data_IF_743278617987
#
_entry.id   IF_743278617987
#
_cell.length_a   1.000
_cell.length_b   1.000
_cell.length_c   1.000
_cell.angle_alpha   90.00
_cell.angle_beta   90.00
_cell.angle_gamma   90.00
#
_symmetry.space_group_name_H-M   'P 1'
#
loop_
_entity.id
_entity.type
_entity.pdbx_description
1 polymer ?
#
# COMPACT_ATOMS: atom_id res chain seq x y z
N UNK A 1 -16.52 -3.03 39.68
CA UNK A 1 -15.90 -3.13 38.13
C UNK A 1 -15.41 -1.09 38.80
N UNK A 2 -14.10 -1.64 38.84
CA UNK A 2 -13.77 -0.31 39.09
C UNK A 2 -13.21 0.27 37.85
N UNK A 3 -13.75 1.60 37.84
CA UNK A 3 -13.57 2.56 36.70
C UNK A 3 -11.79 2.63 36.77
N UNK A 4 -11.22 2.66 35.39
CA UNK A 4 -9.61 3.04 35.38
C UNK A 4 -9.74 4.53 34.39
N UNK A 5 -9.18 5.33 35.60
CA UNK A 5 -9.73 6.56 34.60
C UNK A 5 -8.26 6.78 34.06
N UNK A 6 -8.18 7.25 33.36
CA UNK A 6 -6.51 7.31 32.50
C UNK A 6 -6.70 9.05 32.45
N UNK A 7 -5.63 9.95 33.20
CA UNK A 7 -5.15 10.76 33.28
C UNK A 7 -4.50 11.03 32.27
N UNK A 8 -4.53 11.87 31.03
CA UNK A 8 -3.75 12.09 30.06
C UNK A 8 -2.43 13.20 30.17
N UNK A 9 -2.33 13.61 31.40
CA UNK A 9 -1.18 14.14 31.88
C UNK A 9 -0.11 12.98 32.24
N UNK A 10 -0.21 11.89 32.79
CA UNK A 10 0.41 11.23 32.98
C UNK A 10 1.17 10.24 31.91
N UNK A 11 0.80 10.48 30.61
CA UNK A 11 2.27 9.95 29.27
C UNK A 11 2.69 10.96 28.86
N UNK A 12 2.46 12.76 29.41
CA UNK A 12 3.70 13.34 28.88
C UNK A 12 4.66 13.51 30.24
N UNK A 13 4.44 13.17 31.15
CA UNK A 13 5.24 13.19 31.99
C UNK A 13 6.44 11.87 32.28
N UNK A 14 6.08 10.68 31.73
CA UNK A 14 7.55 9.58 31.47
C UNK A 14 8.21 9.65 30.38
N UNK A 15 8.35 10.71 29.62
CA UNK A 15 9.24 10.82 28.32
C UNK A 15 10.44 11.81 28.92
N UNK A 16 10.36 12.08 29.78
CA UNK A 16 11.30 13.26 30.66
C UNK A 16 12.22 12.65 31.19
N UNK A 17 12.44 11.66 31.51
CA UNK A 17 13.64 10.94 32.21
C UNK A 17 14.63 10.28 31.61
N UNK A 18 15.51 11.28 30.69
CA UNK A 18 17.30 10.70 30.66
C UNK A 18 17.78 12.14 31.75
N UNK A 19 18.14 12.01 32.74
CA UNK A 19 18.52 13.22 33.53
C UNK A 19 20.29 13.47 32.88
N UNK A 20 21.26 13.08 31.90
CA UNK A 20 21.88 13.10 31.41
C UNK A 20 22.29 14.41 30.28
N UNK A 21 21.24 14.02 29.46
CA UNK A 21 21.31 15.18 28.44
C UNK A 21 20.77 16.51 28.31
N UNK A 22 19.98 16.75 29.40
CA UNK A 22 19.08 17.57 29.85
C UNK A 22 19.80 18.58 30.40
N UNK A 23 20.82 18.24 31.34
CA UNK A 23 21.96 18.96 31.77
C UNK A 23 23.07 19.77 31.18
N UNK A 24 23.66 18.57 29.99
CA UNK A 24 23.97 19.87 29.28
C UNK A 24 23.54 20.98 28.37
N UNK A 25 22.79 20.45 27.92
CA UNK A 25 22.07 21.25 26.84
C UNK A 25 21.75 22.51 27.61
N UNK A 26 21.20 22.52 29.20
CA UNK A 26 20.81 23.72 29.58
C UNK A 26 21.55 24.32 30.34
N UNK A 27 22.85 23.87 30.59
CA UNK A 27 24.11 24.14 30.03
C UNK A 27 24.75 25.03 29.23
N UNK A 28 24.58 24.36 28.07
CA UNK A 28 24.90 25.49 26.39
C UNK A 28 24.22 26.60 26.32
N UNK A 29 22.96 26.39 26.71
CA UNK A 29 21.70 27.11 26.66
C UNK A 29 21.59 28.71 27.36
N UNK A 30 22.28 28.19 28.37
CA UNK A 30 22.60 29.46 29.48
C UNK A 30 24.16 30.63 29.08
N UNK A 31 25.19 29.55 28.32
CA UNK A 31 26.00 30.49 28.05
C UNK A 31 26.06 30.56 26.58
N UNK A 32 25.44 30.13 25.90
CA UNK A 32 24.63 31.02 24.59
C UNK A 32 24.30 32.47 24.73
N UNK A 33 22.99 32.14 25.87
CA UNK A 33 22.19 33.02 26.08
C UNK A 33 23.10 34.58 26.67
N UNK A 34 24.19 34.22 27.35
CA UNK A 34 25.44 35.27 27.50
C UNK A 34 25.84 35.83 27.00
N UNK A 35 26.14 35.58 25.81
CA UNK A 35 26.61 35.81 24.70
C UNK A 35 26.53 37.30 24.20
N UNK A 36 27.53 38.48 23.93
CA UNK A 36 26.98 39.66 23.69
C UNK A 36 27.01 39.07 22.15
N UNK A 37 25.95 39.97 21.08
CA UNK A 37 25.82 40.09 20.06
C UNK A 37 27.27 40.30 18.99
N UNK A 38 28.50 40.46 19.20
CA UNK A 38 29.33 40.36 18.42
C UNK A 38 30.27 38.93 18.70
N UNK A 39 30.19 38.66 20.47
CA UNK A 39 30.34 36.80 20.28
C UNK A 39 29.34 36.16 19.42
N UNK A 40 28.37 36.18 19.70
CA UNK A 40 27.27 35.05 18.65
C UNK A 40 27.63 35.12 17.62
N UNK A 41 27.76 36.54 16.64
CA UNK A 41 28.09 36.46 15.13
C UNK A 41 29.76 36.32 15.10
N UNK A 42 30.44 35.92 15.94
CA UNK A 42 32.04 35.00 15.91
C UNK A 42 31.85 33.65 16.07
N UNK A 43 31.19 33.11 16.84
CA UNK A 43 30.66 32.16 17.25
C UNK A 43 29.82 31.43 15.72
N UNK A 44 29.43 32.13 15.07
CA UNK A 44 28.14 31.51 13.66
C UNK A 44 29.64 31.44 12.67
N UNK A 45 30.60 32.54 12.59
CA UNK A 45 31.31 32.89 11.83
C UNK A 45 32.55 31.46 11.82
N UNK A 46 32.60 31.50 12.62
CA UNK A 46 33.75 29.74 13.33
C UNK A 46 33.16 28.67 12.63
N UNK A 47 31.82 28.27 13.41
CA UNK A 47 31.05 27.39 13.15
C UNK A 47 30.77 27.09 11.40
N UNK A 48 30.78 27.94 10.79
CA UNK A 48 30.42 28.42 9.14
C UNK A 48 31.94 27.76 8.51
N UNK A 49 32.86 28.44 9.06
CA UNK A 49 34.25 28.05 8.64
C UNK A 49 34.56 26.54 9.22
N UNK A 50 34.40 25.80 10.12
CA UNK A 50 34.46 24.73 10.33
C UNK A 50 33.50 23.88 9.68
N UNK A 51 32.68 24.07 9.03
CA UNK A 51 31.84 23.00 8.81
C UNK A 51 32.30 23.57 6.92
N UNK A 52 32.72 24.36 6.74
CA UNK A 52 33.51 24.04 5.33
C UNK A 52 34.85 23.53 5.42
N UNK A 53 35.27 23.15 6.25
CA UNK A 53 36.84 22.73 6.23
C UNK A 53 36.56 21.09 6.34
N UNK A 54 35.39 21.08 6.83
CA UNK A 54 34.55 19.61 7.13
C UNK A 54 34.39 18.92 5.69
N UNK A 55 33.72 19.71 4.99
CA UNK A 55 33.33 19.79 4.04
C UNK A 55 34.60 19.13 2.20
N UNK A 56 34.96 20.37 2.86
CA UNK A 56 36.54 20.04 1.79
C UNK A 56 37.05 18.89 2.64
N UNK A 57 37.39 18.68 3.71
CA UNK A 57 38.40 17.22 3.79
C UNK A 57 37.11 15.64 3.07
N UNK A 58 35.89 15.79 3.88
CA UNK A 58 35.58 15.08 2.71
C UNK A 58 35.13 14.71 1.76
N UNK A 59 34.93 16.01 0.38
CA UNK A 59 35.27 15.87 -0.68
C UNK A 59 36.49 15.45 -1.01
N UNK A 60 37.80 15.78 -0.82
CA UNK A 60 39.25 15.35 -0.79
C UNK A 60 39.18 13.57 -0.22
N UNK A 61 38.87 13.27 0.67
CA UNK A 61 38.70 11.67 0.98
C UNK A 61 37.89 11.03 -0.25
N UNK A 62 36.71 11.33 -1.00
CA UNK A 62 35.83 10.62 -1.92
C UNK A 62 36.74 10.96 -3.08
N UNK A 63 37.31 11.73 -3.13
CA UNK A 63 38.58 11.65 -4.22
C UNK A 63 39.48 10.89 -4.48
N UNK A 64 40.26 10.79 -2.92
CA UNK A 64 41.29 9.30 -2.72
C UNK A 64 41.26 8.10 -3.09
N UNK A 65 39.37 8.32 -2.88
CA UNK A 65 39.33 6.61 -2.68
C UNK A 65 38.20 6.40 -4.28
N UNK A 66 38.35 6.92 -5.18
CA UNK A 66 37.57 6.91 -6.18
C UNK A 66 38.12 5.73 -6.97
N UNK A 67 37.26 4.44 -7.03
CA UNK A 67 38.13 3.13 -8.11
C UNK A 67 38.66 3.76 -9.27
N UNK A 68 39.87 3.55 -9.78
CA UNK A 68 39.91 3.97 -11.11
C UNK A 68 39.53 2.98 -12.23
N UNK A 69 38.68 3.64 -12.89
CA UNK A 69 38.16 2.91 -14.26
C UNK A 69 39.09 2.46 -14.93
N UNK A 70 39.45 0.96 -15.21
CA UNK A 70 40.00 0.48 -15.98
C UNK A 70 39.15 0.28 -17.28
N UNK A 71 39.75 0.65 -18.29
CA UNK A 71 39.03 0.70 -20.22
C UNK A 71 39.71 0.03 -20.32
N UNK A 72 39.09 -1.31 -20.84
CA UNK A 72 39.25 -2.25 -21.10
C UNK A 72 38.73 -2.44 -22.54
N UNK A 73 39.99 -2.40 -23.38
CA UNK A 73 39.54 -2.36 -25.11
C UNK A 73 38.89 -3.54 -25.04
N UNK A 74 37.76 -3.65 -26.33
CA UNK A 74 37.60 -5.35 -27.11
C UNK A 74 38.51 -5.46 -27.71
N UNK A 75 38.93 -7.13 -27.57
CA UNK A 75 39.70 -7.50 -28.60
C UNK A 75 38.85 -8.77 -29.05
N UNK A 76 38.28 -8.72 -30.43
CA UNK A 76 37.75 -9.65 -30.53
C UNK A 76 38.68 -11.00 -31.45
N UNK A 77 38.16 -12.09 -30.73
CA UNK A 77 38.81 -13.63 -30.94
C UNK A 77 37.35 -14.51 -31.35
N UNK A 78 37.21 -14.26 -32.47
CA UNK A 78 36.15 -15.30 -33.09
C UNK A 78 36.63 -16.80 -33.08
N UNK A 79 36.15 -17.52 -31.84
CA UNK A 79 36.06 -18.79 -31.71
C UNK A 79 34.77 -19.94 -31.97
N UNK A 80 34.67 -20.39 -33.13
CA UNK A 80 33.25 -21.31 -32.96
C UNK A 80 33.28 -22.15 -31.63
N UNK A 81 32.43 -22.09 -31.24
CA UNK A 81 32.28 -23.20 -29.87
C UNK A 81 30.84 -24.30 -30.38
N UNK A 82 30.97 -25.31 -30.86
CA UNK A 82 29.29 -25.66 -30.64
C UNK A 82 28.45 -25.64 -29.50
N UNK A 83 27.44 -25.24 -30.55
CA UNK A 83 25.83 -25.23 -29.17
C UNK A 83 25.78 -26.39 -28.67
N UNK A 84 26.81 -26.11 -27.20
CA UNK A 84 25.69 -27.20 -25.83
C UNK A 84 24.65 -26.97 -25.30
N UNK A 85 23.49 -27.28 -25.65
CA UNK A 85 22.04 -27.09 -25.14
C UNK A 85 22.20 -27.48 -23.58
N UNK A 86 22.82 -26.54 -22.78
CA UNK A 86 22.60 -26.81 -21.67
C UNK A 86 21.30 -26.24 -21.16
N UNK A 87 20.19 -26.73 -20.74
CA UNK A 87 19.07 -26.56 -20.53
C UNK A 87 18.91 -26.39 -18.91
N UNK A 88 19.24 -25.25 -18.56
CA UNK A 88 19.43 -24.31 -17.06
C UNK A 88 18.11 -23.82 -17.25
N UNK A 89 17.70 -24.37 -16.40
CA UNK A 89 15.86 -24.24 -15.52
C UNK A 89 15.91 -23.68 -14.53
N UNK A 90 16.22 -21.79 -15.32
CA UNK A 90 16.26 -21.15 -14.46
C UNK A 90 15.43 -21.25 -13.43
N UNK A 91 15.32 -20.99 -12.20
CA UNK A 91 14.38 -20.87 -11.08
C UNK A 91 13.54 -20.12 -11.48
N UNK A 92 11.81 -20.17 -11.91
CA UNK A 92 11.70 -18.42 -11.81
C UNK A 92 11.00 -18.78 -10.47
N UNK A 93 11.04 -17.72 -9.72
CA UNK A 93 10.69 -17.15 -8.65
C UNK A 93 9.62 -16.50 -9.00
N UNK A 94 8.51 -16.64 -8.02
CA UNK A 94 6.89 -16.25 -8.24
C UNK A 94 6.55 -15.16 -7.70
N UNK A 95 5.86 -14.29 -7.43
CA UNK A 95 5.07 -13.68 -6.62
C UNK A 95 3.88 -14.32 -6.14
N UNK A 96 3.80 -14.28 -4.39
CA UNK A 96 2.66 -15.15 -3.82
C UNK A 96 1.44 -14.30 -4.10
N UNK A 97 1.52 -13.32 -4.13
CA UNK A 97 0.32 -12.23 -4.48
C UNK A 97 -0.59 -12.43 -5.42
N UNK A 98 0.38 -12.05 -6.50
CA UNK A 98 -0.40 -11.88 -7.75
C UNK A 98 0.11 -13.06 -9.02
N UNK A 99 1.13 -13.63 -8.87
CA UNK A 99 1.81 -14.71 -9.39
C UNK A 99 2.49 -14.40 -10.60
N UNK A 100 3.08 -13.07 -10.93
CA UNK A 100 4.28 -12.39 -11.61
C UNK A 100 5.03 -13.35 -11.37
N UNK A 101 6.58 -13.22 -12.37
CA UNK A 101 7.59 -13.50 -12.63
C UNK A 101 8.04 -12.73 -11.72
N UNK A 102 9.08 -12.82 -10.74
CA UNK A 102 10.39 -12.46 -9.91
C UNK A 102 11.78 -12.44 -10.87
N UNK A 103 12.45 -11.47 -11.04
CA UNK A 103 14.00 -11.80 -11.41
C UNK A 103 14.63 -12.14 -10.48
N UNK A 104 14.77 -12.05 -8.91
CA UNK A 104 15.47 -12.97 -8.11
C UNK A 104 14.62 -12.74 -6.99
N UNK A 105 14.77 -13.75 -5.78
CA UNK A 105 13.99 -14.03 -4.66
C UNK A 105 13.92 -12.97 -3.40
N UNK A 106 14.76 -11.57 -3.41
CA UNK A 106 15.36 -10.94 -2.33
C UNK A 106 13.94 -9.96 -1.90
N UNK A 107 13.29 -9.88 -3.13
CA UNK A 107 11.45 -9.51 -2.34
C UNK A 107 11.25 -10.32 -1.68
N UNK A 108 10.89 -11.94 -1.53
CA UNK A 108 10.39 -12.81 -0.27
C UNK A 108 11.05 -12.83 0.47
N UNK A 109 12.04 -12.20 1.00
CA UNK A 109 12.80 -12.05 1.94
C UNK A 109 11.90 -10.82 3.01
N UNK A 110 11.28 -10.20 2.87
CA UNK A 110 9.89 -9.13 3.24
C UNK A 110 8.99 -9.51 3.43
N UNK A 111 8.11 -9.28 4.44
CA UNK A 111 6.75 -9.36 3.94
C UNK A 111 5.78 -8.17 3.55
N UNK A 112 4.59 -8.17 2.37
CA UNK A 112 4.04 -7.68 1.96
C UNK A 112 3.91 -6.39 3.10
N UNK A 113 3.37 -4.79 2.40
CA UNK A 113 3.06 -4.04 2.80
C UNK A 113 1.38 -3.81 2.41
N UNK A 114 0.87 -3.83 3.38
CA UNK A 114 -0.74 -2.89 2.94
C UNK A 114 -1.23 -1.95 3.72
N UNK A 115 -0.82 -0.72 2.51
CA UNK A 115 -1.23 0.45 2.69
C UNK A 115 -2.86 1.20 2.55
N UNK A 116 -2.93 1.51 3.48
CA UNK A 116 -4.44 2.34 3.41
C UNK A 116 -4.25 3.49 2.75
N UNK A 117 -5.21 3.68 1.38
CA UNK A 117 -5.08 5.08 0.23
C UNK A 117 -6.54 5.29 0.61
N UNK A 118 -6.43 6.42 0.22
CA UNK A 118 -7.99 7.53 0.51
C UNK A 118 -8.39 7.50 -1.13
N UNK A 119 -9.99 7.14 -1.13
CA UNK A 119 -10.74 7.48 -2.59
C UNK A 119 -11.29 8.93 -2.02
N UNK A 120 -11.50 9.63 -1.68
CA UNK A 120 -12.70 10.56 -1.51
C UNK A 120 -12.25 11.35 -3.11
N UNK A 121 -13.02 12.20 -3.38
CA UNK A 121 -12.98 12.86 -4.82
C UNK A 121 -11.89 13.72 -4.56
N UNK A 122 -11.49 14.64 -3.65
CA UNK A 122 -10.30 15.51 -2.88
C UNK A 122 -9.29 14.76 -2.97
N UNK A 123 -8.86 13.42 -2.86
CA UNK A 123 -7.99 13.11 -2.70
C UNK A 123 -7.42 11.72 -4.25
N UNK A 124 -8.28 12.48 -5.10
CA UNK A 124 -7.69 11.92 -6.57
C UNK A 124 -6.75 12.98 -7.76
N UNK A 125 -5.75 12.70 -8.67
CA UNK A 125 -5.68 11.05 -8.35
C UNK A 125 -4.37 10.97 -7.58
N UNK A 126 -4.80 9.68 -6.78
CA UNK A 126 -4.02 9.02 -6.30
C UNK A 126 -2.55 8.63 -6.80
N UNK A 127 -1.14 8.22 -5.90
CA UNK A 127 0.04 7.76 -6.01
C UNK A 127 -0.08 6.45 -5.50
N UNK A 128 0.84 5.94 -6.56
CA UNK A 128 1.57 4.38 -6.08
C UNK A 128 0.42 3.02 -6.31
N UNK A 129 -0.97 3.42 -6.59
CA UNK A 129 -1.90 1.94 -7.16
C UNK A 129 -1.88 1.22 -7.95
N UNK A 130 -0.87 2.13 -9.55
CA UNK A 130 -0.54 1.10 -10.62
C UNK A 130 0.76 0.33 -9.94
N UNK A 131 1.32 0.69 -9.10
CA UNK A 131 3.09 -0.35 -7.95
C UNK A 131 2.25 -1.54 -7.43
N UNK A 132 0.63 -1.34 -7.05
CA UNK A 132 0.49 -2.48 -6.14
C UNK A 132 0.24 -3.84 -6.74
N UNK A 133 0.60 -4.61 -6.16
CA UNK A 133 0.30 -6.43 -6.40
C UNK A 133 -1.40 -6.66 -6.20
N UNK A 134 -1.79 -5.97 -5.09
CA UNK A 134 -3.19 -6.41 -4.57
C UNK A 134 -3.94 -4.98 -4.41
N UNK A 135 -5.08 -5.08 -4.69
CA UNK A 135 -5.89 -3.82 -4.14
C UNK A 135 -7.28 -4.44 -3.47
N UNK A 136 -7.46 -3.70 -1.85
CA UNK A 136 -8.79 -4.40 -2.15
C UNK A 136 -9.56 -2.57 -1.58
N UNK A 137 -10.87 -2.90 -2.15
CA UNK A 137 -12.15 -1.68 -2.66
C UNK A 137 -13.19 -2.25 -1.46
N UNK A 138 -13.35 -1.09 -0.60
CA UNK A 138 -14.22 -1.55 0.28
C UNK A 138 -14.71 -0.21 0.84
N UNK A 139 -16.21 -0.24 1.20
CA UNK A 139 -17.17 1.44 1.84
C UNK A 139 -15.91 1.72 3.17
N UNK A 140 -16.07 2.52 3.59
CA UNK A 140 -15.84 3.27 4.83
C UNK A 140 -17.22 4.12 5.22
N UNK A 141 -17.06 4.74 6.35
CA UNK A 141 -18.43 5.55 7.02
C UNK A 141 -18.59 6.72 5.99
N UNK A 142 -19.44 7.00 6.01
CA UNK A 142 -19.90 8.20 5.03
C UNK A 142 -20.19 8.02 3.60
N UNK A 143 -20.33 6.81 3.38
CA UNK A 143 -20.35 6.02 1.69
C UNK A 143 -18.85 5.97 1.25
N UNK A 144 -18.10 7.01 1.50
CA UNK A 144 -16.95 6.46 0.59
C UNK A 144 -16.35 5.40 0.67
N UNK A 145 -15.80 5.15 -0.82
CA UNK A 145 -14.87 3.85 -0.81
C UNK A 145 -13.29 4.07 0.08
N UNK A 146 -12.66 3.25 0.29
CA UNK A 146 -11.14 3.40 0.63
C UNK A 146 -10.57 2.17 -0.12
N UNK A 147 -8.96 2.33 -0.28
CA UNK A 147 -8.30 1.46 -0.88
C UNK A 147 -7.26 0.58 0.43
N UNK A 148 -7.56 -0.66 0.14
CA UNK A 148 -6.33 -1.25 0.53
C UNK A 148 -4.77 -1.56 -0.15
N UNK A 149 -4.22 -0.92 -0.44
CA UNK A 149 -2.94 -1.22 -1.81
C UNK A 149 -1.81 -2.15 -1.00
N UNK A 150 -1.82 -3.78 -1.71
CA UNK A 150 -0.37 -4.05 -1.63
C UNK A 150 0.45 -4.20 -1.99
N UNK A 151 1.65 -4.34 -1.21
CA UNK A 151 2.85 -4.13 -2.25
C UNK A 151 3.46 -5.13 -1.78
N UNK A 152 4.65 -5.97 -2.74
CA UNK A 152 5.60 -7.20 -2.39
C UNK A 152 6.84 -6.85 -3.18
N UNK A 153 6.55 -6.37 -4.91
CA UNK A 153 7.35 -6.40 -5.72
C UNK A 153 8.32 -4.92 -6.19
N UNK A 154 7.09 -4.61 -6.05
CA UNK A 154 7.66 -2.86 -6.10
C UNK A 154 7.34 -2.09 -5.30
N UNK A 155 8.37 -1.21 -5.04
CA UNK A 155 8.75 0.04 -3.67
C UNK A 155 8.31 1.40 -4.47
N UNK A 156 7.19 1.99 -5.13
CA UNK A 156 6.91 3.21 -5.52
C UNK A 156 7.45 3.70 -3.85
N UNK A 157 8.36 5.11 -4.45
CA UNK A 157 8.39 6.20 -3.60
C UNK A 157 7.57 7.11 -3.10
N UNK A 158 6.77 7.10 -3.61
CA UNK A 158 5.27 8.14 -3.20
C UNK A 158 4.12 7.12 -3.56
N UNK A 159 3.25 6.85 -2.35
CA UNK A 159 2.32 6.48 -2.22
C UNK A 159 1.31 7.13 -1.18
N UNK A 160 -0.14 6.98 -1.71
CA UNK A 160 -1.13 7.80 -0.98
C UNK A 160 -1.91 8.77 -1.79
N UNK A 161 -2.87 9.34 -0.98
CA UNK A 161 -3.10 9.56 0.32
C UNK A 161 -3.22 8.96 1.19
N UNK A 162 -2.72 8.87 2.20
CA UNK A 162 -2.62 7.42 3.13
C UNK A 162 -3.83 7.97 4.47
N UNK A 163 -4.23 6.94 4.56
CA UNK A 163 -5.46 7.33 5.12
C UNK A 163 -5.40 6.33 6.61
N UNK A 164 -6.81 6.61 7.58
CA UNK A 164 -7.03 5.56 8.42
C UNK A 164 -7.32 4.33 8.37
N UNK A 165 -6.82 3.59 9.20
CA UNK A 165 -6.65 2.10 9.95
C UNK A 165 -8.72 1.92 10.02
N UNK A 166 -9.08 0.40 9.62
CA UNK A 166 -10.70 0.45 9.35
C UNK A 166 -10.21 -1.39 9.68
N UNK A 167 -11.17 -1.99 11.02
CA UNK A 167 -11.31 -3.74 10.98
C UNK A 167 -10.80 -4.25 9.62
N UNK A 168 -11.93 -4.65 9.37
CA UNK A 168 -11.97 -5.17 7.90
C UNK A 168 -10.87 -5.14 7.18
N UNK A 169 -9.89 -4.31 6.85
CA UNK A 169 -8.93 -4.22 6.30
C UNK A 169 -7.85 -4.78 6.89
N UNK A 170 -7.66 -4.73 8.46
CA UNK A 170 -6.74 -5.56 9.07
C UNK A 170 -6.84 -6.83 9.00
N UNK A 171 -8.31 -7.60 8.88
CA UNK A 171 -8.14 -8.92 9.37
C UNK A 171 -7.70 -9.19 7.46
N UNK A 172 -7.91 -8.34 6.46
CA UNK A 172 -7.47 -8.95 4.95
C UNK A 172 -5.81 -8.91 4.95
N UNK A 173 -5.08 -7.83 5.68
CA UNK A 173 -3.88 -7.49 5.99
C UNK A 173 -3.31 -8.55 6.51
N UNK A 174 -3.90 -8.98 7.72
CA UNK A 174 -3.96 -10.21 8.22
C UNK A 174 -3.41 -11.52 8.04
N UNK A 175 -4.35 -11.91 6.82
CA UNK A 175 -4.52 -13.10 6.10
C UNK A 175 -3.85 -12.92 5.05
N UNK A 176 -2.80 -12.08 4.55
CA UNK A 176 -1.80 -12.28 3.47
C UNK A 176 -0.19 -11.78 4.04
N UNK A 177 -0.70 -11.95 5.52
CA UNK A 177 0.60 -12.08 5.90
C UNK A 177 1.35 -10.23 5.94
N UNK A 178 0.68 -9.49 5.62
CA UNK A 178 1.25 -8.40 5.47
C UNK A 178 1.08 -7.12 7.08
N UNK A 179 2.56 -6.13 6.99
CA UNK A 179 2.48 -5.23 7.55
C UNK A 179 1.36 -4.29 7.64
N UNK A 180 0.74 -3.87 8.24
CA UNK A 180 -0.46 -2.60 8.10
C UNK A 180 -0.13 -1.40 8.20
N UNK A 181 -0.24 -0.58 7.25
CA UNK A 181 0.26 0.89 7.36
C UNK A 181 -0.71 1.75 7.00
N UNK A 182 -1.11 2.68 8.37
CA UNK A 182 -1.92 3.85 8.21
C UNK A 182 -1.68 4.73 8.34
N UNK A 183 -2.92 6.03 8.87
CA UNK A 183 -2.46 7.30 9.39
C UNK A 183 -3.45 7.67 10.41
N UNK A 184 -3.26 6.71 12.00
CA UNK A 184 -4.67 6.80 12.36
C UNK A 184 -5.53 5.69 12.32
N UNK A 185 -6.82 6.21 12.91
CA UNK A 185 -7.81 5.17 13.09
C UNK A 185 -8.94 5.63 13.86
N UNK A 186 -10.46 4.45 13.35
CA UNK A 186 -11.30 4.53 14.49
C UNK A 186 -11.06 3.51 15.38
N UNK A 187 -11.14 4.17 16.32
CA UNK A 187 -10.78 3.55 17.85
C UNK A 187 -10.81 1.96 17.68
N UNK A 188 -11.93 0.98 17.44
CA UNK A 188 -11.71 -0.53 17.60
C UNK A 188 -10.58 -0.71 16.95
N UNK A 189 -10.47 -0.14 15.33
CA UNK A 189 -9.38 -0.73 14.58
C UNK A 189 -8.12 -0.28 15.67
N UNK A 190 -7.95 0.78 16.45
CA UNK A 190 -6.65 0.83 17.16
C UNK A 190 -6.46 -0.03 18.42
N UNK A 191 -7.49 -0.17 18.54
CA UNK A 191 -7.44 -1.03 19.92
C UNK A 191 -7.36 -2.60 19.95
N UNK A 192 -7.81 -3.14 18.21
CA UNK A 192 -7.25 -4.36 17.92
C UNK A 192 -5.92 -4.07 17.27
N UNK A 193 -5.56 -3.01 16.79
CA UNK A 193 -3.64 -3.33 16.29
C UNK A 193 -2.99 -3.19 17.62
N UNK A 194 -3.47 -2.62 18.72
CA UNK A 194 -2.94 -2.42 19.91
C UNK A 194 -2.69 -3.49 20.36
N UNK A 195 -4.16 -4.11 21.14
CA UNK A 195 -4.42 -5.20 22.10
C UNK A 195 -4.06 -7.02 21.51
N UNK A 196 -3.93 -7.01 20.07
CA UNK A 196 -3.61 -8.06 19.76
C UNK A 196 -2.17 -8.14 18.84
N UNK A 197 -1.13 -7.14 19.09
CA UNK A 197 -0.08 -6.90 18.59
C UNK A 197 0.08 -6.94 17.07
N UNK A 198 -0.43 -6.57 16.35
CA UNK A 198 -0.46 -6.88 15.06
C UNK A 198 0.27 -5.84 14.11
N UNK A 199 1.41 -6.92 13.83
CA UNK A 199 2.08 -6.05 12.88
C UNK A 199 1.87 -4.37 11.99
N UNK A 200 1.93 -3.52 12.40
CA UNK A 200 1.16 -2.08 11.90
C UNK A 200 2.48 -1.28 12.04
N UNK A 201 2.27 -0.25 11.18
CA UNK A 201 2.74 0.98 11.22
C UNK A 201 2.31 2.22 11.11
N UNK A 202 2.01 3.15 12.45
CA UNK A 202 0.50 4.19 12.07
C UNK A 202 1.73 5.64 12.02
N UNK A 203 1.53 6.51 10.24
CA UNK A 203 2.21 7.10 10.18
C UNK A 203 1.84 8.42 11.38
N UNK A 204 0.78 8.63 12.26
CA UNK A 204 0.39 9.66 12.88
C UNK A 204 1.86 9.64 13.79
N UNK A 205 2.05 8.65 14.51
CA UNK A 205 3.19 8.04 15.75
C UNK A 205 4.48 8.38 14.98
N UNK A 206 5.21 8.27 13.85
CA UNK A 206 5.91 7.93 13.12
C UNK A 206 6.44 9.94 12.61
N UNK A 207 7.86 9.45 12.58
CA UNK A 207 8.73 10.87 12.46
C UNK A 207 8.91 11.50 11.15
N UNK A 208 8.69 12.84 11.47
CA UNK A 208 8.58 12.92 9.89
C UNK A 208 7.34 13.30 9.36
N UNK A 209 5.84 12.76 9.83
CA UNK A 209 4.53 12.67 9.42
C UNK A 209 3.88 14.20 9.19
N UNK A 210 4.61 15.14 9.96
CA UNK A 210 4.31 16.51 9.66
C UNK A 210 5.27 17.59 8.64
N UNK A 211 5.73 17.19 8.52
CA UNK A 211 7.11 17.49 7.51
C UNK A 211 6.79 17.70 6.31
N UNK A 212 7.26 18.78 4.61
CA UNK A 212 6.85 18.65 3.80
C UNK A 212 7.39 17.39 3.08
N UNK A 213 7.03 16.88 1.67
CA UNK A 213 7.96 15.67 1.21
C UNK A 213 8.72 16.08 -0.04
N UNK A 214 9.98 15.54 0.50
CA UNK A 214 11.36 16.38 -0.58
C UNK A 214 11.10 14.71 -1.42
N UNK A 215 10.42 15.02 -2.17
CA UNK A 215 10.36 14.00 -3.44
C UNK A 215 11.78 13.70 -4.59
N UNK A 216 12.54 14.96 -4.02
CA UNK A 216 14.19 14.85 -5.03
C UNK A 216 14.89 14.10 -4.09
N UNK A 217 14.72 14.08 -3.15
CA UNK A 217 15.76 13.34 -2.50
C UNK A 217 15.34 11.91 -1.83
N UNK A 218 13.41 12.00 -1.47
CA UNK A 218 13.01 10.76 -1.14
C UNK A 218 13.52 9.96 -0.07
N UNK A 219 13.84 10.70 0.87
CA UNK A 219 14.33 10.48 2.32
C UNK A 219 13.30 10.55 3.48
N UNK A 220 12.26 10.88 2.94
CA UNK A 220 11.18 10.91 4.09
C UNK A 220 10.50 9.00 4.30
N UNK A 221 9.90 8.71 5.28
CA UNK A 221 9.05 7.41 5.85
C UNK A 221 7.48 7.99 4.85
N UNK A 222 7.34 9.30 6.08
CA UNK A 222 6.29 9.70 5.55
C UNK A 222 6.27 11.09 5.60
N UNK A 223 5.04 11.74 4.91
CA UNK A 223 5.44 13.41 4.58
C UNK A 223 3.95 14.03 4.06
N UNK A 224 4.05 15.13 4.18
CA UNK A 224 2.83 15.91 3.55
C UNK A 224 3.34 16.35 2.64
N UNK A 225 2.59 16.38 1.48
CA UNK A 225 1.96 16.87 0.50
C UNK A 225 1.90 18.02 0.28
N UNK A 226 2.42 18.55 -0.08
CA UNK A 226 2.65 20.73 -0.13
C UNK A 226 1.53 21.23 -1.19
N UNK A 227 1.09 20.26 -2.33
CA UNK A 227 -0.07 20.43 -3.31
C UNK A 227 -1.46 20.12 -3.03
N UNK A 228 -1.50 20.00 -1.48
CA UNK A 228 -2.68 19.11 -1.38
C UNK A 228 -3.00 19.70 0.29
N UNK A 229 -4.23 19.94 0.39
CA UNK A 229 -4.68 20.31 1.73
C UNK A 229 -4.54 19.18 2.54
N UNK A 230 -4.55 19.28 4.22
CA UNK A 230 -4.44 18.47 5.07
C UNK A 230 -6.60 18.34 4.72
N UNK A 231 -6.84 16.79 5.38
CA UNK A 231 -6.48 15.82 5.79
C UNK A 231 -6.07 14.92 4.35
N UNK A 232 -6.22 15.50 3.44
CA UNK A 232 -5.76 14.70 1.76
C UNK A 232 -4.17 14.77 1.11
N UNK A 233 -3.39 14.76 2.42
CA UNK A 233 -1.86 15.27 1.92
C UNK A 233 -1.05 14.34 2.96
N UNK A 234 -1.04 13.20 3.45
CA UNK A 234 -0.20 12.56 3.76
C UNK A 234 0.22 11.11 3.11
N UNK A 235 1.35 11.29 2.81
CA UNK A 235 1.84 10.55 1.60
C UNK A 235 3.21 9.30 2.92
N UNK A 236 3.50 8.37 1.98
CA UNK A 236 5.01 7.59 2.27
C UNK A 236 5.74 7.10 1.67
N UNK A 237 6.91 6.49 1.67
CA UNK A 237 7.82 6.03 0.69
C UNK A 237 7.78 4.72 1.38
N UNK A 238 7.17 4.19 0.50
CA UNK A 238 7.47 2.46 0.54
C UNK A 238 8.74 1.63 1.35
N UNK A 239 9.51 2.14 0.46
CA UNK A 239 11.32 1.54 0.48
C UNK A 239 11.50 1.92 2.61
N UNK A 240 11.65 2.73 2.80
CA UNK A 240 11.92 3.87 3.93
C UNK A 240 11.15 3.36 4.66
N UNK A 241 9.62 2.94 4.78
CA UNK A 241 8.27 2.53 5.88
C UNK A 241 8.69 0.75 5.68
N UNK A 242 9.55 -0.47 4.42
CA UNK A 242 9.73 -1.36 5.09
C UNK A 242 11.32 -1.15 5.80
N UNK A 243 12.04 -1.04 5.64
CA UNK A 243 13.11 -0.04 6.23
C UNK A 243 12.72 0.30 8.19
N UNK A 244 11.90 1.07 8.02
CA UNK A 244 11.79 1.17 10.35
C UNK A 244 10.91 -0.15 10.41
N UNK A 245 10.02 -0.60 9.68
CA UNK A 245 9.53 -2.03 9.61
C UNK A 245 10.85 -3.26 10.33
N UNK A 246 11.53 -3.28 9.46
CA UNK A 246 12.89 -4.07 9.82
C UNK A 246 13.65 -3.72 10.88
N UNK A 247 13.75 -2.30 11.54
CA UNK A 247 14.26 -1.75 12.43
C UNK A 247 13.80 -2.10 13.94
N UNK A 248 11.72 -1.98 13.57
CA UNK A 248 11.12 -2.59 14.73
C UNK A 248 11.02 -4.02 14.62
N UNK A 249 11.53 -4.44 14.13
CA UNK A 249 11.84 -6.34 14.19
C UNK A 249 10.20 -6.97 13.96
N UNK A 250 9.65 -6.40 13.02
CA UNK A 250 8.11 -6.62 12.44
C UNK A 250 8.19 -7.88 11.53
N UNK A 251 9.53 -7.78 10.36
CA UNK A 251 9.67 -8.90 9.72
C UNK A 251 9.70 -10.87 10.60
N UNK A 252 9.83 -10.39 11.33
CA UNK A 252 10.32 -11.47 12.60
C UNK A 252 8.77 -12.62 12.87
N UNK A 253 8.00 -12.05 12.55
CA UNK A 253 5.71 -12.20 12.57
C UNK A 253 5.71 -12.77 11.71
N UNK A 254 6.04 -12.35 10.11
CA UNK A 254 5.18 -12.71 9.05
C UNK A 254 6.32 -13.74 8.46
N UNK A 255 5.75 -14.80 8.12
CA UNK A 255 6.45 -15.85 7.02
C UNK A 255 5.50 -15.99 5.87
N UNK A 256 5.94 -15.13 4.88
CA UNK A 256 5.61 -15.52 3.52
C UNK A 256 5.91 -16.53 2.84
N UNK A 257 4.47 -17.79 2.69
CA UNK A 257 5.19 -18.93 1.81
C UNK A 257 5.03 -19.89 2.83
N UNK A 258 4.24 -19.89 3.97
CA UNK A 258 3.19 -21.33 4.57
C UNK A 258 2.24 -21.10 4.52
N UNK A 259 1.87 -20.30 3.93
CA UNK A 259 0.38 -20.60 4.08
C UNK A 259 0.10 -21.28 2.52
N UNK A 260 -0.16 -22.62 2.45
CA UNK A 260 -1.18 -23.65 2.10
C UNK A 260 -1.99 -23.03 0.94
N UNK A 261 -2.54 -21.48 0.87
CA UNK A 261 -2.99 -21.61 0.23
C UNK A 261 -3.23 -20.37 -0.59
N UNK A 262 -2.11 -20.66 -1.54
CA UNK A 262 -1.29 -19.62 -2.53
C UNK A 262 -2.71 -19.79 -3.63
N UNK A 263 -3.07 -18.54 -4.29
CA UNK A 263 -3.64 -18.38 -5.20
C UNK A 263 -3.45 -19.34 -6.62
N UNK A 264 -3.92 -20.03 -7.40
CA UNK A 264 -3.52 -20.26 -9.08
C UNK A 264 -3.49 -19.49 -10.04
N UNK A 265 -2.47 -19.36 -10.43
CA UNK A 265 -2.24 -18.59 -11.47
C UNK A 265 -2.09 -19.05 -12.68
N UNK A 266 -2.02 -18.63 -13.88
CA UNK A 266 -1.68 -19.22 -15.38
C UNK A 266 -1.42 -17.33 -16.02
N UNK A 267 -0.85 -17.85 -16.95
CA UNK A 267 -0.41 -17.00 -17.96
C UNK A 267 -0.82 -16.76 -19.67
N UNK A 268 -2.39 -17.61 -20.09
CA UNK A 268 -2.92 -18.59 -20.58
C UNK A 268 -3.53 -17.24 -20.67
N UNK A 269 -3.49 -16.76 -22.52
CA UNK A 269 -4.22 -15.80 -23.49
C UNK A 269 -4.99 -16.65 -24.14
N UNK A 270 -4.99 -17.41 -24.20
CA UNK A 270 -6.28 -18.64 -25.02
C UNK A 270 -7.81 -17.98 -24.55
N UNK A 271 -8.70 -17.97 -25.51
CA UNK A 271 -10.15 -17.83 -25.53
C UNK A 271 -9.90 -16.56 -25.07
N UNK A 272 -10.01 -15.41 -24.94
CA UNK A 272 -9.87 -14.08 -24.48
C UNK A 272 -11.02 -13.91 -24.68
N UNK A 273 -11.84 -13.08 -24.06
CA UNK A 273 -13.56 -12.56 -24.24
C UNK A 273 -13.41 -11.30 -25.15
N UNK A 274 -14.28 -10.29 -25.37
CA UNK A 274 -14.88 -9.40 -26.29
C UNK A 274 -14.46 -8.15 -25.52
N UNK A 275 -13.66 -7.43 -26.43
CA UNK A 275 -13.06 -6.41 -25.97
C UNK A 275 -14.26 -4.92 -25.74
N UNK A 276 -13.94 -4.53 -24.56
CA UNK A 276 -14.98 -3.72 -24.20
C UNK A 276 -15.86 -4.11 -23.35
N UNK A 277 -15.73 -5.15 -22.95
CA UNK A 277 -16.59 -5.71 -21.83
C UNK A 277 -16.06 -5.10 -20.39
N UNK A 278 -17.62 -4.27 -20.01
CA UNK A 278 -17.57 -3.82 -18.62
C UNK A 278 -18.21 -4.04 -17.52
N UNK A 279 -17.77 -4.27 -16.16
CA UNK A 279 -18.37 -4.55 -15.45
C UNK A 279 -18.39 -3.17 -14.49
N UNK A 280 -19.53 -2.94 -14.24
CA UNK A 280 -19.95 -1.85 -13.17
C UNK A 280 -20.25 -2.27 -12.12
N UNK A 281 -19.93 -1.67 -11.26
CA UNK A 281 -19.83 -2.02 -9.59
C UNK A 281 -20.41 -0.41 -8.77
N UNK A 282 -21.51 -0.78 -8.21
CA UNK A 282 -21.97 0.66 -7.01
C UNK A 282 -21.80 0.09 -5.77
N UNK A 283 -20.91 0.37 -4.94
CA UNK A 283 -20.71 0.63 -3.49
C UNK A 283 -21.76 0.75 -2.47
N UNK A 284 -22.66 2.00 -3.00
CA UNK A 284 -24.40 2.63 -2.45
C UNK A 284 -25.33 2.79 -2.86
N UNK A 285 -26.66 2.72 -2.16
CA UNK A 285 -27.23 3.53 -3.38
C UNK A 285 -27.25 4.69 -4.08
N UNK A 286 -26.95 5.26 -5.24
CA UNK A 286 -26.94 6.19 -5.54
C UNK A 286 -25.51 7.45 -5.42
N UNK A 287 -24.57 6.81 -5.34
CA UNK A 287 -23.19 7.45 -4.79
C UNK A 287 -22.22 7.68 -6.26
N UNK A 288 -22.66 8.25 -6.86
CA UNK A 288 -22.03 8.27 -8.34
C UNK A 288 -20.59 8.73 -8.31
N UNK A 289 -20.02 9.71 -7.64
CA UNK A 289 -18.61 9.46 -7.46
C UNK A 289 -17.84 8.61 -6.93
N UNK A 290 -18.11 7.80 -6.43
CA UNK A 290 -17.83 5.94 -5.88
C UNK A 290 -18.11 5.19 -6.67
N UNK A 291 -19.08 5.44 -7.91
CA UNK A 291 -19.31 4.00 -9.12
C UNK A 291 -17.76 3.81 -10.01
N UNK A 292 -18.02 2.58 -9.88
CA UNK A 292 -16.80 1.98 -10.40
C UNK A 292 -17.39 1.34 -11.81
N UNK A 293 -16.29 1.42 -12.94
CA UNK A 293 -16.98 0.71 -14.21
C UNK A 293 -14.87 0.40 -14.61
N UNK A 294 -15.00 -0.90 -14.95
CA UNK A 294 -13.73 -1.53 -15.29
C UNK A 294 -14.57 -2.27 -16.96
N UNK A 295 -13.54 -1.59 -17.62
CA UNK A 295 -13.59 -1.82 -19.08
C UNK A 295 -12.65 -2.87 -19.79
N UNK A 296 -12.43 -3.97 -20.38
CA UNK A 296 -11.25 -4.57 -20.82
C UNK A 296 -11.11 -4.03 -22.02
N UNK A 297 -9.69 -4.37 -21.75
CA UNK A 297 -9.01 -3.94 -23.28
C UNK A 297 -8.09 -5.48 -23.50
N UNK A 298 -8.50 -5.80 -24.64
CA UNK A 298 -7.90 -7.10 -25.03
C UNK A 298 -6.97 -7.27 -25.71
N UNK A 299 -6.06 -6.03 -26.18
CA UNK A 299 -4.87 -6.08 -26.77
C UNK A 299 -3.99 -6.10 -25.65
N UNK A 300 -4.16 -5.48 -24.19
CA UNK A 300 -3.13 -5.56 -23.27
C UNK A 300 -3.53 -6.50 -22.10
N UNK A 301 -4.87 -7.01 -22.58
CA UNK A 301 -5.57 -8.39 -21.66
C UNK A 301 -5.39 -7.61 -20.01
N UNK A 302 -5.95 -6.77 -20.39
CA UNK A 302 -6.22 -6.59 -18.64
C UNK A 302 -7.46 -5.19 -18.32
N UNK A 303 -7.88 -5.10 -17.48
CA UNK A 303 -8.79 -3.97 -17.43
C UNK A 303 -8.83 -2.84 -16.76
N UNK A 304 -9.22 -1.47 -17.68
CA UNK A 304 -8.95 -0.39 -17.29
C UNK A 304 -10.17 0.38 -16.28
N UNK A 305 -9.79 1.02 -15.23
CA UNK A 305 -10.73 1.36 -14.10
C UNK A 305 -10.75 3.07 -14.30
N UNK A 306 -12.17 3.06 -14.62
CA UNK A 306 -13.24 4.38 -14.27
C UNK A 306 -13.65 4.56 -12.74
N UNK A 307 -13.76 5.87 -12.27
CA UNK A 307 -13.93 5.99 -11.32
C UNK A 307 -14.62 7.53 -11.23
N UNK A 308 -15.99 7.21 -10.58
CA UNK A 308 -16.87 8.29 -10.70
C UNK A 308 -17.59 8.77 -12.62
N UNK A 309 -17.15 8.00 -12.86
CA UNK A 309 -17.18 8.13 -14.72
C UNK A 309 -16.20 8.75 -15.35
N UNK A 310 -15.47 8.79 -15.00
CA UNK A 310 -13.72 9.33 -15.77
C UNK A 310 -12.50 8.45 -15.44
N UNK A 311 -11.77 8.15 -16.24
CA UNK A 311 -10.69 7.02 -16.54
C UNK A 311 -9.77 7.36 -15.27
N UNK A 312 -9.64 6.39 -14.39
CA UNK A 312 -8.59 7.11 -13.46
C UNK A 312 -7.04 6.53 -13.66
N UNK A 313 -6.39 7.88 -13.38
CA UNK A 313 -5.24 7.91 -13.42
C UNK A 313 -4.23 8.04 -12.25
N UNK A 314 -3.17 7.08 -12.27
CA UNK A 314 -1.98 7.10 -11.30
C UNK A 314 -1.34 8.91 -11.24
N UNK A 315 -1.11 9.77 -9.64
CA UNK A 315 -1.05 10.95 -9.87
C UNK A 315 1.02 11.25 -10.33
N UNK A 316 1.55 9.41 -10.12
CA UNK A 316 2.98 9.62 -10.38
C UNK A 316 3.33 9.14 -11.49
N UNK A 317 2.45 8.29 -12.54
CA UNK A 317 2.84 7.88 -13.50
C UNK A 317 2.03 8.58 -14.66
N UNK A 318 1.30 8.82 -14.79
CA UNK A 318 -0.04 9.72 -15.70
C UNK A 318 -0.25 8.71 -16.39
N UNK A 319 -0.75 7.02 -15.99
CA UNK A 319 -0.68 6.09 -16.70
C UNK A 319 -1.98 5.90 -16.25
N UNK A 320 -2.93 5.30 -17.13
CA UNK A 320 -4.59 4.41 -15.93
C UNK A 320 -4.27 3.51 -14.96
N UNK A 321 -4.86 3.70 -14.13
CA UNK A 321 -5.36 2.24 -12.97
C UNK A 321 -5.86 1.19 -13.85
N UNK A 322 -5.09 -0.28 -14.55
CA UNK A 322 -5.89 -1.44 -14.57
C UNK A 322 -5.60 -2.59 -13.88
N UNK A 323 -6.29 -3.70 -13.54
CA UNK A 323 -6.00 -4.96 -13.30
C UNK A 323 -5.78 -6.36 -14.67
N UNK A 324 -5.41 -6.86 -14.08
CA UNK A 324 -5.53 -8.25 -14.55
C UNK A 324 -6.89 -8.94 -14.44
N UNK A 325 -6.98 -9.31 -13.12
CA UNK A 325 -8.28 -9.57 -12.31
C UNK A 325 -8.82 -8.54 -11.53
N UNK A 326 -9.70 -9.00 -11.75
CA UNK A 326 -11.15 -8.14 -11.10
C UNK A 326 -12.06 -8.76 -9.83
N UNK A 327 -12.38 -8.93 -9.19
CA UNK A 327 -13.11 -9.54 -8.32
C UNK A 327 -13.83 -9.33 -7.56
N UNK A 328 -15.65 -9.25 -7.67
CA UNK A 328 -16.19 -8.86 -7.39
C UNK A 328 -16.87 -9.14 -6.32
N UNK A 329 -16.93 -9.17 -4.60
CA UNK A 329 -17.18 -9.93 -3.48
C UNK A 329 -18.36 -8.96 -2.57
N UNK A 330 -19.72 -9.96 -2.40
CA UNK A 330 -20.53 -9.99 -1.73
C UNK A 330 -20.34 -10.43 -0.26
N UNK A 331 -20.09 -9.02 0.78
CA UNK A 331 -19.76 -9.50 1.90
C UNK A 331 -20.56 -8.91 2.95
N UNK A 332 -21.00 -8.81 3.74
CA UNK A 332 -22.51 -8.36 5.08
C UNK A 332 -21.34 -7.27 6.04
N UNK A 333 -22.47 -6.07 5.99
CA UNK A 333 -21.80 -5.52 7.04
C UNK A 333 -22.97 -4.52 7.20
N UNK A 334 -22.25 -3.87 8.46
CA UNK A 334 -23.25 -2.83 9.42
C UNK A 334 -22.84 -1.74 9.92
N UNK A 335 -23.22 -0.44 10.16
CA UNK A 335 -22.47 0.34 11.41
C UNK A 335 -23.17 -0.11 12.57
N UNK A 336 -22.40 0.38 13.43
CA UNK A 336 -22.40 0.30 14.75
C UNK A 336 -22.06 1.58 15.56
N UNK A 337 -22.71 2.11 16.87
CA UNK A 337 -22.25 3.17 17.56
C UNK A 337 -21.29 3.09 17.98
N UNK A 338 -20.38 4.25 18.47
CA UNK A 338 -18.82 4.12 19.50
C UNK A 338 -19.13 5.04 19.91
N UNK A 339 -19.18 5.55 21.53
CA UNK A 339 -19.20 6.80 22.25
C UNK A 339 -18.22 7.56 21.75
N UNK A 340 -18.33 8.58 21.49
CA UNK A 340 -17.43 10.00 20.92
C UNK A 340 -15.89 9.53 21.51
N UNK A 341 -15.39 10.43 21.04
CA UNK A 341 -14.15 11.64 21.69
C UNK A 341 -14.28 12.52 23.13
N UNK A 342 -15.46 12.63 23.07
CA UNK A 342 -15.82 13.74 24.11
C UNK A 342 -15.88 14.71 23.62
N UNK A 343 -15.95 15.27 22.35
CA UNK A 343 -16.05 16.62 22.04
C UNK A 343 -17.51 17.17 21.45
N UNK A 344 -17.89 16.56 20.79
CA UNK A 344 -19.55 17.26 20.82
C UNK A 344 -20.43 16.52 20.11
N UNK A 345 -19.88 15.21 19.45
CA UNK A 345 -20.60 13.72 19.07
C UNK A 345 -20.46 12.79 19.74
N UNK A 346 -21.94 12.77 20.97
CA UNK A 346 -21.97 11.55 21.92
C UNK A 346 -21.28 9.80 21.07
N UNK A 347 -21.46 9.93 19.97
CA UNK A 347 -21.49 8.29 19.29
C UNK A 347 -21.24 9.02 18.00
N UNK A 348 -20.35 8.28 17.21
CA UNK A 348 -19.76 7.84 15.95
C UNK A 348 -20.30 6.33 15.17
N UNK A 349 -20.71 6.57 14.10
CA UNK A 349 -21.14 5.47 13.18
C UNK A 349 -20.10 4.83 12.82
N UNK A 350 -19.33 4.03 12.80
CA UNK A 350 -18.51 2.93 12.59
C UNK A 350 -18.93 1.69 11.64
N UNK A 351 -18.10 2.00 10.98
CA UNK A 351 -18.49 0.79 9.75
C UNK A 351 -17.72 -0.63 10.06
N UNK A 352 -18.78 -1.71 10.39
CA UNK A 352 -17.85 -3.40 10.43
C UNK A 352 -18.28 -4.08 9.18
N UNK A 353 -17.74 -5.20 8.76
CA UNK A 353 -17.76 -5.92 8.16
C UNK A 353 -17.29 -7.43 8.71
N UNK A 354 -18.53 -8.03 7.90
CA UNK A 354 -17.96 -9.75 8.03
C UNK A 354 -16.97 -10.10 7.76
N UNK A 355 -15.48 -10.35 8.00
CA UNK A 355 -14.31 -10.66 7.28
C UNK A 355 -14.24 -12.22 6.95
N UNK A 356 -14.59 -12.73 7.96
CA UNK A 356 -14.60 -14.04 8.40
C UNK A 356 -16.29 -15.19 7.66
N UNK A 357 -16.00 -15.96 7.38
CA UNK A 357 -17.02 -17.08 6.61
C UNK A 357 -17.27 -17.01 5.30
N UNK A 358 -18.19 -16.94 4.23
CA UNK A 358 -18.81 -17.38 2.93
C UNK A 358 -19.18 -16.85 2.44
N UNK A 359 -19.10 -16.43 1.07
CA UNK A 359 -20.31 -15.55 0.32
C UNK A 359 -19.93 -16.09 -1.26
N UNK A 360 -20.50 -15.07 -1.76
CA UNK A 360 -20.68 -14.43 -3.40
C UNK A 360 -19.52 -14.19 -4.26
N UNK A 361 -18.92 -14.87 -5.20
CA UNK A 361 -18.07 -14.09 -5.87
C UNK A 361 -18.04 -14.15 -7.23
N UNK A 362 -17.97 -13.06 -7.74
CA UNK A 362 -17.34 -13.18 -8.93
C UNK A 362 -16.35 -12.55 -9.43
N UNK A 363 -15.47 -13.40 -10.47
CA UNK A 363 -14.33 -13.60 -10.95
C UNK A 363 -13.79 -13.21 -12.34
N UNK A 364 -13.52 -11.95 -12.66
CA UNK A 364 -13.10 -10.95 -14.49
C UNK A 364 -11.84 -11.40 -14.50
N UNK A 365 -11.69 -11.90 -15.34
CA UNK A 365 -10.27 -11.90 -15.78
C UNK A 365 -10.53 -12.50 -17.28
N UNK A 366 -9.72 -11.66 -18.22
CA UNK A 366 -9.11 -12.61 -19.53
C UNK A 366 -10.58 -12.27 -20.41
N UNK A 367 -11.22 -11.27 -20.11
CA UNK A 367 -12.50 -10.61 -20.21
C UNK A 367 -13.44 -11.00 -20.38
N UNK A 368 -13.68 -12.31 -19.21
CA UNK A 368 -14.97 -13.35 -19.29
C UNK A 368 -15.20 -13.25 -17.34
N UNK A 369 -16.52 -13.69 -17.51
CA UNK A 369 -16.56 -13.92 -15.79
C UNK A 369 -16.70 -15.40 -15.71
N UNK A 370 -16.45 -15.67 -13.96
CA UNK A 370 -16.64 -16.75 -13.56
C UNK A 370 -17.19 -16.43 -12.12
N UNK A 371 -18.17 -17.15 -12.11
CA UNK A 371 -19.15 -17.33 -11.03
C UNK A 371 -18.77 -18.54 -9.62
N UNK A 372 -19.03 -17.50 -8.90
CA UNK A 372 -18.06 -18.70 -7.65
C UNK A 372 -18.50 -18.15 -6.03
N UNK A 373 -17.53 -18.44 -5.04
CA UNK A 373 -17.83 -18.19 -3.79
C UNK A 373 -16.07 -17.69 -3.04
N UNK A 374 -16.30 -16.96 -2.19
CA UNK A 374 -15.27 -16.35 -1.18
C UNK A 374 -15.17 -17.23 -0.31
N UNK A 375 -14.62 -17.78 0.12
CA UNK A 375 -14.40 -18.47 1.85
C UNK A 375 -12.86 -17.42 2.55
N UNK A 376 -12.96 -17.64 3.87
CA UNK A 376 -11.87 -16.50 4.79
C UNK A 376 -12.60 -17.84 6.26
N UNK A 377 -11.59 -18.41 7.01
CA UNK A 377 -11.91 -18.67 8.26
C UNK A 377 -11.44 -18.53 8.86
N UNK A 378 -10.74 -17.77 9.39
CA UNK A 378 -10.27 -16.73 10.44
C UNK A 378 -9.46 -15.71 9.84
N UNK A 379 -9.56 -14.44 10.91
CA UNK A 379 -8.99 -13.22 10.64
C UNK A 379 -7.75 -13.54 10.11
N UNK A 380 -6.98 -14.55 10.31
CA UNK A 380 -5.58 -15.17 10.05
C UNK A 380 -5.24 -15.77 8.73
N UNK A 381 -6.61 -16.52 8.21
CA UNK A 381 -6.26 -17.33 6.66
C UNK A 381 -6.40 -15.84 5.86
N UNK A 382 -5.83 -16.76 4.47
CA UNK A 382 -5.92 -15.76 3.59
C UNK A 382 -7.59 -16.20 2.59
N UNK A 383 -7.96 -15.33 2.26
CA UNK A 383 -9.51 -15.53 1.51
C UNK A 383 -9.08 -16.15 0.51
N UNK A 384 -10.03 -17.39 -0.01
CA UNK A 384 -10.22 -18.37 -0.75
C UNK A 384 -11.09 -17.72 -2.25
N UNK A 385 -10.55 -18.55 -2.86
CA UNK A 385 -12.07 -18.60 -4.12
C UNK A 385 -11.98 -19.88 -5.03
N UNK A 386 -13.37 -20.20 -5.06
CA UNK A 386 -13.74 -21.68 -5.78
C UNK A 386 -14.72 -20.83 -6.62
N UNK A 387 -14.73 -21.91 -7.77
CA UNK A 387 -15.78 -21.95 -8.69
C UNK A 387 -17.03 -22.23 -8.38
N UNK A 388 -18.14 -21.96 -8.79
CA UNK A 388 -19.54 -22.69 -8.48
C UNK A 388 -19.31 -24.55 -8.59
N UNK A 389 -18.65 -24.97 -9.28
CA UNK A 389 -18.67 -26.40 -9.39
C UNK A 389 -17.14 -26.65 -7.96
N UNK A 390 -17.06 -25.84 -7.16
CA UNK A 390 -16.06 -26.02 -6.28
C UNK A 390 -14.18 -26.13 -6.33
N UNK A 391 -14.27 -26.20 -7.77
CA UNK A 391 -12.51 -25.93 -7.88
C UNK A 391 -12.06 -24.30 -7.67
N UNK A 392 -11.09 -24.50 -7.15
CA UNK A 392 -10.14 -23.41 -7.13
C UNK A 392 -9.84 -22.79 -7.87
N UNK A 393 -10.13 -21.35 -8.27
CA UNK A 393 -10.34 -20.22 -9.29
C UNK A 393 -8.74 -20.01 -9.70
N UNK A 394 -8.27 -19.45 -10.81
CA UNK A 394 -7.11 -19.92 -11.90
C UNK A 394 -7.18 -18.60 -11.94
N UNK A 395 -6.52 -17.49 -11.34
CA UNK A 395 -6.16 -16.04 -11.59
C UNK A 395 -5.53 -15.83 -12.87
N UNK A 396 -5.18 -14.51 -13.41
CA UNK A 396 -4.41 -14.19 -14.74
C UNK A 396 -2.98 -13.35 -13.35
N UNK A 397 -1.70 -14.06 -14.41
CA UNK A 397 -0.74 -13.34 -13.44
C UNK A 397 -0.95 -11.73 -13.46
N UNK A 398 -0.50 -11.24 -12.76
CA UNK A 398 -0.61 -9.58 -12.51
C UNK A 398 -1.71 -9.20 -11.66
N UNK A 399 -1.76 -7.95 -11.29
CA UNK A 399 -2.19 -7.21 -10.00
C UNK A 399 -3.82 -7.85 -10.09
N UNK A 400 -4.25 -7.98 -9.10
CA UNK A 400 -6.21 -8.73 -8.80
C UNK A 400 -6.35 -6.92 -7.73
N UNK A 401 -7.66 -7.06 -8.22
CA UNK A 401 -8.49 -6.12 -7.33
C UNK A 401 -9.84 -6.57 -7.27
N UNK A 402 -9.71 -6.23 -5.96
CA UNK A 402 -10.84 -6.69 -4.66
C UNK A 402 -11.94 -5.51 -4.85
N UNK A 403 -12.94 -5.68 -5.04
CA UNK A 403 -14.50 -4.86 -5.54
C UNK A 403 -15.31 -5.36 -4.25
N UNK A 404 -15.11 -5.07 -2.88
CA UNK A 404 -16.19 -5.35 -1.68
C UNK A 404 -16.91 -4.67 -2.00
N UNK A 405 -18.57 -5.00 -1.99
CA UNK A 405 -19.86 -4.64 -2.06
C UNK A 405 -20.61 -5.10 -0.76
N UNK A 406 -22.00 -4.52 -0.46
CA UNK A 406 -22.61 -5.23 0.50
C UNK A 406 -23.61 -6.00 -0.29
N UNK A 407 -24.92 -6.90 0.32
CA UNK A 407 -25.46 -7.29 -0.44
C UNK A 407 -26.78 -6.62 -0.53
N UNK A 408 -26.73 -5.77 0.66
CA UNK A 408 -28.40 -5.03 1.06
C UNK A 408 -27.76 -3.56 -0.13
N UNK A 409 -26.78 -2.87 -0.27
CA UNK A 409 -26.62 -1.47 -0.81
C UNK A 409 -25.61 -1.44 -2.14
N UNK A 410 -25.22 -2.40 -2.09
CA UNK A 410 -24.08 -2.37 -3.20
C UNK A 410 -24.99 -3.47 -4.29
N UNK A 411 -24.62 -3.35 -5.57
CA UNK A 411 -24.63 -3.90 -6.82
C UNK A 411 -23.11 -4.02 -7.88
N UNK A 412 -23.83 -4.83 -8.69
CA UNK A 412 -23.11 -4.89 -10.13
C UNK A 412 -23.28 -5.91 -10.93
N UNK A 413 -22.94 -5.30 -12.28
CA UNK A 413 -23.35 -6.38 -13.41
C UNK A 413 -22.70 -6.23 -14.25
N UNK A 414 -22.38 -7.18 -15.25
CA UNK A 414 -21.32 -7.48 -16.09
C UNK A 414 -22.47 -7.24 -17.30
N UNK A 415 -21.32 -6.80 -18.49
CA UNK A 415 -22.18 -6.72 -19.86
C UNK A 415 -20.79 -7.04 -20.85
N UNK A 416 -21.31 -8.08 -21.40
CA UNK A 416 -20.07 -8.60 -22.40
C UNK A 416 -20.52 -8.10 -23.51
N UNK A 417 -19.17 -7.53 -24.51
CA UNK A 417 -19.15 -6.52 -25.44
C UNK A 417 -19.88 -7.42 -26.66
N UNK A 418 -20.58 -7.20 -27.18
CA UNK A 418 -20.87 -7.83 -28.32
C UNK A 418 -20.20 -8.45 -29.80
N UNK A 419 -19.78 -9.30 -29.72
CA UNK A 419 -18.75 -9.75 -31.05
C UNK A 419 -19.65 -9.21 -32.01
N UNK A 420 -19.36 -8.06 -32.37
CA UNK A 420 -19.34 -7.65 -33.81
C UNK A 420 -18.60 -9.09 -34.82
N UNK A 421 -19.48 -9.64 -35.19
CA UNK A 421 -18.98 -10.47 -36.79
C UNK A 421 -18.61 -9.32 -37.58
N UNK A 422 -17.72 -8.74 -38.15
CA UNK A 422 -17.53 -8.43 -39.37
C UNK A 422 -17.26 -8.95 -40.80
N UNK A 423 -18.47 -9.67 -40.32
CA UNK A 423 -18.89 -10.26 -42.18
C UNK A 423 -18.27 -9.00 -43.26
N UNK A 424 -17.41 -9.53 -43.68
CA UNK A 424 -16.26 -9.01 -44.83
C UNK A 424 -17.20 -9.77 -46.22
N UNK A 425 -17.83 -8.69 -46.72
CA UNK A 425 -18.61 -8.56 -48.29
C UNK A 425 -16.91 -8.39 -48.82
#
# INVERSE_FOLDING_TARGET
MEEINFDSKDLIDREIQNPGKTKRFKKFRNWYSNLSKNQRYVFYLTLIVGIIIFLGILSFLIILFRPANATVAPTVSAKTTKKSSNKNSSKKYVDPLDGSYLTNNNVLQRPPLAVMIENSTSARPQSGLNSADLVYEAQVEGGITRFMAVFLKHTPSLIGPIRSARLYYIAWAQGIGAIYTHWGGNIYALEKLQNQHIPNIDALYTSGSSTPCNTTLNNFIFCRLQTRYAPHNGYGNTANIWNLAKQQGLYSSLTLGKNENSYKFSGSTKNLGANGSAINVHFDHGDLPYDVEWIYNKTNNNYERYNGGSLQYSATTNQPITAKNVVVIYMNGYTTSYPGDGTTEPYSLIWIMDTTGSGKAYIFNNGKEIQGTWSKTSSQSRMTFNTSNGTPVTFQRGRIWFEIIQPQTGSFSFTPASSTSTNGG
#
